data_IF_592640291367
#
_entry.id   IF_592640291367
#
_cell.length_a   1.000
_cell.length_b   1.000
_cell.length_c   1.000
_cell.angle_alpha   90.00
_cell.angle_beta   90.00
_cell.angle_gamma   90.00
#
_symmetry.space_group_name_H-M   'P 1'
#
loop_
_entity.id
_entity.type
_entity.pdbx_description
1 polymer ?
#
# COMPACT_ATOMS: atom_id res chain seq x y z
N UNK A 1 19.84 -4.99 2.79
CA UNK A 1 18.37 -5.27 2.56
C UNK A 1 17.90 -4.55 1.77
N UNK A 2 16.41 -5.13 1.15
CA UNK A 2 15.90 -4.54 -0.21
C UNK A 2 14.51 -4.98 0.44
N UNK A 3 13.38 -4.26 -0.23
CA UNK A 3 11.81 -4.65 0.11
C UNK A 3 11.22 -5.34 -0.67
N UNK A 4 11.52 -5.88 -1.54
CA UNK A 4 10.89 -7.01 -2.45
C UNK A 4 11.60 -7.72 -2.83
N UNK A 5 11.12 -8.89 -3.54
CA UNK A 5 11.81 -9.73 -4.58
C UNK A 5 12.22 -9.31 -5.55
N UNK A 6 11.08 -8.47 -6.39
CA UNK A 6 11.49 -7.86 -7.83
C UNK A 6 12.67 -7.30 -7.66
N UNK A 7 13.26 -6.00 -6.10
CA UNK A 7 14.15 -5.77 -6.33
C UNK A 7 15.37 -6.14 -6.05
N UNK A 8 15.07 -7.06 -5.52
CA UNK A 8 16.71 -8.29 -4.80
C UNK A 8 16.77 -8.63 -6.20
N UNK A 9 16.16 -9.47 -7.09
CA UNK A 9 16.61 -9.84 -8.68
C UNK A 9 16.84 -8.76 -9.61
N UNK A 10 16.17 -7.71 -9.34
CA UNK A 10 17.29 -6.35 -10.29
C UNK A 10 18.22 -6.00 -10.07
N UNK A 11 18.82 -5.54 -8.40
CA UNK A 11 19.67 -5.54 -7.91
C UNK A 11 20.95 -7.14 -8.50
N UNK A 12 20.56 -7.99 -8.12
CA UNK A 12 21.39 -9.43 -8.61
C UNK A 12 21.74 -9.48 -9.86
N UNK A 13 20.92 -9.06 -10.68
CA UNK A 13 21.51 -8.93 -12.36
C UNK A 13 22.03 -7.49 -12.39
N UNK A 14 21.99 -6.84 -11.69
CA UNK A 14 23.59 -6.08 -11.52
C UNK A 14 24.84 -6.05 -11.03
N UNK A 15 24.91 -7.51 -10.28
CA UNK A 15 25.76 -7.80 -9.43
C UNK A 15 26.24 -7.67 -8.11
N UNK A 16 25.31 -7.11 -7.77
CA UNK A 16 25.26 -6.69 -6.29
C UNK A 16 25.11 -7.99 -5.81
N UNK A 17 25.53 -8.34 -4.45
CA UNK A 17 25.95 -10.13 -3.68
C UNK A 17 25.31 -9.30 -2.35
N UNK A 18 25.43 -10.64 -1.50
CA UNK A 18 24.88 -10.59 -0.40
C UNK A 18 23.21 -9.71 0.19
N UNK A 19 22.59 -9.63 -0.71
CA UNK A 19 21.08 -8.86 -0.43
C UNK A 19 20.23 -10.08 0.82
N UNK A 20 19.39 -9.41 1.14
CA UNK A 20 18.46 -9.98 1.70
C UNK A 20 17.51 -9.31 1.81
N UNK A 21 16.29 -10.04 1.56
CA UNK A 21 14.85 -9.61 1.55
C UNK A 21 14.59 -8.85 2.72
N UNK A 22 13.51 -7.92 2.88
CA UNK A 22 13.27 -7.35 4.36
C UNK A 22 11.92 -6.30 4.39
N UNK A 23 11.20 -6.79 4.69
CA UNK A 23 10.14 -6.39 4.71
C UNK A 23 9.18 -5.00 5.26
N UNK A 24 8.52 -4.12 5.18
CA UNK A 24 7.88 -3.42 5.95
C UNK A 24 6.95 -3.82 6.89
N UNK A 25 6.37 -3.70 7.79
CA UNK A 25 5.16 -3.51 8.48
C UNK A 25 4.15 -2.48 8.44
N UNK A 26 2.67 -3.03 9.23
CA UNK A 26 2.15 -2.58 9.15
C UNK A 26 1.58 -2.19 10.89
N UNK A 27 1.35 -1.19 11.53
CA UNK A 27 0.40 -1.04 12.45
C UNK A 27 -1.19 -1.56 13.03
N UNK A 28 -1.40 -2.32 13.33
CA UNK A 28 -2.32 -3.31 13.11
C UNK A 28 -3.68 -2.59 14.24
N UNK A 29 -3.22 -2.05 15.24
CA UNK A 29 -3.67 -1.09 16.28
C UNK A 29 -3.87 0.20 16.24
N UNK A 30 -3.19 0.83 14.69
CA UNK A 30 -3.71 2.17 14.20
C UNK A 30 -4.63 1.85 12.63
N UNK A 31 -4.26 0.85 12.35
CA UNK A 31 -5.28 0.41 11.40
C UNK A 31 -5.70 -0.81 11.71
N UNK A 32 -7.08 -0.74 12.85
CA UNK A 32 -7.67 -1.54 12.87
C UNK A 32 -8.83 -2.40 12.29
N UNK A 33 -9.21 -3.91 12.23
CA UNK A 33 -10.27 -4.64 11.36
C UNK A 33 -11.59 -4.30 12.35
N UNK A 34 -12.07 -3.92 11.86
CA UNK A 34 -14.00 -3.66 12.77
C UNK A 34 -14.91 -4.68 11.82
N UNK A 35 -14.36 -5.88 10.62
CA UNK A 35 -15.45 -6.58 9.94
C UNK A 35 -16.06 -5.84 9.29
N UNK A 36 -16.84 -5.50 9.03
CA UNK A 36 -17.66 -4.88 7.98
C UNK A 36 -17.48 -3.22 7.74
N UNK A 37 -17.85 -3.00 6.12
CA UNK A 37 -17.62 -1.56 6.16
C UNK A 37 -18.08 -0.85 7.06
N UNK A 38 -17.31 0.33 7.96
CA UNK A 38 -17.88 1.24 8.93
C UNK A 38 -18.45 2.40 8.06
N UNK A 39 -19.65 3.52 8.09
CA UNK A 39 -19.76 4.41 8.26
C UNK A 39 -19.03 5.43 8.70
N UNK A 40 -18.16 6.22 7.56
CA UNK A 40 -17.10 7.01 8.24
C UNK A 40 -17.82 8.74 7.99
N UNK A 41 -17.63 9.28 9.30
CA UNK A 41 -18.52 10.37 9.86
C UNK A 41 -17.32 11.83 9.16
N UNK A 42 -16.53 11.52 8.54
CA UNK A 42 -15.61 12.10 7.61
C UNK A 42 -16.28 12.41 5.88
N UNK A 43 -17.15 12.00 5.64
CA UNK A 43 -17.76 11.74 4.56
C UNK A 43 -18.93 11.93 4.46
N UNK A 44 -19.94 11.77 5.33
CA UNK A 44 -21.38 12.20 5.07
C UNK A 44 -21.72 10.42 4.61
N UNK A 45 -23.05 10.51 4.34
CA UNK A 45 -23.43 9.20 3.27
C UNK A 45 -22.92 9.54 1.84
N UNK A 46 -22.60 8.10 1.69
CA UNK A 46 -21.52 7.43 0.30
C UNK A 46 -22.65 6.24 -0.56
N UNK A 47 -22.49 6.68 -1.96
CA UNK A 47 -23.46 5.86 -2.60
C UNK A 47 -22.24 4.44 -2.84
N UNK A 48 -22.28 3.66 -2.60
CA UNK A 48 -21.77 2.49 -2.42
C UNK A 48 -21.86 1.30 -3.88
N UNK A 49 -20.56 0.91 -4.73
CA UNK A 49 -19.21 1.02 -3.59
C UNK A 49 -18.48 2.18 -3.66
N UNK A 50 -17.59 2.13 -2.63
CA UNK A 50 -16.13 3.49 -2.57
C UNK A 50 -15.53 2.81 -2.78
N UNK A 51 -14.78 3.66 -3.92
CA UNK A 51 -13.40 3.40 -4.23
C UNK A 51 -12.67 4.54 -3.89
N UNK A 52 -11.19 3.72 -2.43
CA UNK A 52 -10.51 5.23 -2.39
C UNK A 52 -8.98 5.00 -2.87
N UNK A 53 -8.80 6.29 -3.30
CA UNK A 53 -7.12 6.35 -3.29
C UNK A 53 -6.60 7.17 -1.90
N UNK A 54 -5.88 6.46 -1.70
CA UNK A 54 -4.57 7.04 -0.87
C UNK A 54 -3.32 7.51 -1.27
N UNK A 55 -2.64 8.50 -1.37
CA UNK A 55 -1.62 9.42 -1.86
C UNK A 55 -1.29 10.47 -2.44
N UNK A 56 0.34 10.63 -2.77
CA UNK A 56 0.40 11.78 -3.31
C UNK A 56 -0.17 12.24 -4.46
N UNK A 57 -1.21 13.64 -4.65
CA UNK A 57 -1.48 13.42 -6.36
C UNK A 57 -0.69 13.77 -7.04
N UNK A 58 -0.11 12.99 -7.81
CA UNK A 58 1.02 13.46 -8.87
C UNK A 58 1.36 11.94 -9.67
N UNK A 59 1.83 12.50 -11.15
CA UNK A 59 1.86 11.81 -12.05
C UNK A 59 2.80 10.20 -11.95
N UNK A 60 3.95 10.19 -10.97
CA UNK A 60 4.73 9.29 -10.58
C UNK A 60 2.79 8.07 -9.86
N UNK A 61 1.88 8.46 -9.12
CA UNK A 61 1.38 7.69 -8.98
C UNK A 61 0.11 7.22 -9.89
N UNK A 62 0.01 7.76 -10.83
CA UNK A 62 -1.13 7.53 -12.05
C UNK A 62 -2.45 7.66 -11.56
N UNK A 63 -2.95 8.88 -10.54
CA UNK A 63 -4.08 9.07 -10.22
C UNK A 63 -5.06 9.29 -11.07
N UNK A 64 -4.76 9.86 -12.38
CA UNK A 64 -5.56 10.13 -13.12
C UNK A 64 -6.05 8.49 -14.40
N UNK A 65 -5.50 7.35 -13.63
CA UNK A 65 -5.88 6.78 -14.38
C UNK A 65 -7.10 5.61 -13.29
N UNK A 66 -6.99 6.37 -12.25
CA UNK A 66 -8.09 6.03 -11.44
C UNK A 66 -9.39 7.18 -11.18
N UNK A 67 -9.39 8.38 -11.31
CA UNK A 67 -9.99 9.33 -11.93
C UNK A 67 -10.90 9.07 -13.13
N UNK A 68 -10.36 9.26 -14.03
CA UNK A 68 -11.06 8.39 -15.36
C UNK A 68 -11.93 7.16 -15.29
N UNK A 69 -11.60 6.00 -14.76
CA UNK A 69 -13.04 4.79 -14.51
C UNK A 69 -14.02 5.15 -14.60
N UNK A 70 -14.87 4.76 -14.83
CA UNK A 70 -16.24 5.05 -14.84
C UNK A 70 -16.45 3.89 -13.65
N UNK A 71 -16.31 3.88 -12.71
CA UNK A 71 -17.16 3.02 -11.80
C UNK A 71 -18.40 3.52 -11.15
N UNK A 72 -19.00 2.29 -10.68
CA UNK A 72 -20.35 3.25 -10.33
C UNK A 72 -19.94 3.60 -8.37
N UNK A 73 -21.06 4.48 -7.97
CA UNK A 73 -20.88 4.64 -6.57
C UNK A 73 -19.90 6.16 -6.36
N UNK A 74 -19.25 5.99 -5.32
CA UNK A 74 -18.09 7.10 -4.56
C UNK A 74 -16.79 6.94 -4.52
N UNK A 75 -16.07 8.06 -5.58
CA UNK A 75 -14.68 8.03 -5.56
C UNK A 75 -14.15 9.04 -4.45
N UNK A 76 -13.68 8.53 -3.43
CA UNK A 76 -13.16 9.00 -3.02
C UNK A 76 -10.90 9.34 -3.13
N UNK A 77 -10.72 10.68 -2.74
CA UNK A 77 -9.26 10.94 -2.84
C UNK A 77 -8.77 10.97 -1.72
N UNK A 78 -7.62 10.87 -1.19
CA UNK A 78 -7.16 10.72 0.67
C UNK A 78 -5.61 11.33 -0.12
N UNK A 79 -5.67 12.54 0.08
CA UNK A 79 -3.75 13.12 -0.16
C UNK A 79 -4.06 14.79 -0.61
N UNK A 80 -2.88 15.21 -0.78
CA UNK A 80 -2.55 16.22 -1.43
C UNK A 80 -1.25 16.08 -2.55
N UNK A 81 -0.86 16.98 -3.52
CA UNK A 81 0.42 17.11 -4.51
C UNK A 81 0.57 18.06 -5.36
N UNK A 82 0.91 18.01 -6.12
CA UNK A 82 1.49 19.12 -7.18
C UNK A 82 0.14 19.39 -8.72
N UNK A 83 -0.63 18.04 -8.56
CA UNK A 83 -1.40 17.91 -9.60
C UNK A 83 -2.97 18.21 -8.91
N UNK A 84 -3.04 18.04 -7.71
CA UNK A 84 -4.73 18.67 -6.92
C UNK A 84 -5.32 19.59 -7.53
N UNK A 85 -5.06 20.84 -7.32
CA UNK A 85 -5.81 22.17 -8.17
C UNK A 85 -6.80 21.45 -9.60
N UNK A 86 -5.70 21.18 -10.10
CA UNK A 86 -6.13 21.10 -11.81
C UNK A 86 -6.69 19.64 -11.97
N UNK A 87 -6.81 18.77 -11.23
CA UNK A 87 -7.53 17.19 -11.19
C UNK A 87 -9.01 17.45 -10.29
N UNK A 88 -9.05 18.22 -9.52
CA UNK A 88 -10.32 19.10 -8.24
C UNK A 88 -11.66 19.62 -9.89
N UNK A 89 -10.35 20.52 -10.26
CA UNK A 89 -11.78 21.16 -11.40
C UNK A 89 -11.69 20.44 -13.17
N UNK A 90 -10.91 19.13 -13.31
CA UNK A 90 -11.72 18.56 -13.88
C UNK A 90 -12.62 17.15 -13.24
N UNK A 91 -12.50 17.10 -12.22
CA UNK A 91 -13.20 16.36 -11.56
C UNK A 91 -14.25 16.17 -10.47
N UNK A 92 -14.89 17.32 -10.51
CA UNK A 92 -15.70 18.04 -9.64
C UNK A 92 -16.74 17.18 -8.45
N UNK A 93 -16.98 15.89 -9.24
CA UNK A 93 -17.92 14.69 -9.01
C UNK A 93 -16.73 13.84 -7.96
N UNK A 94 -15.51 13.85 -7.55
CA UNK A 94 -15.15 12.86 -6.87
C UNK A 94 -15.13 13.96 -5.40
N UNK A 95 -14.98 13.42 -4.29
CA UNK A 95 -14.72 13.17 -3.03
C UNK A 95 -13.11 13.16 -2.96
N UNK A 96 -12.92 15.36 -2.87
CA UNK A 96 -11.42 15.23 -1.87
C UNK A 96 -11.04 15.53 -0.51
N UNK A 97 -10.34 14.51 0.14
CA UNK A 97 -10.68 15.08 1.53
C UNK A 97 -9.46 15.44 1.88
N UNK A 98 -8.03 15.89 1.33
CA UNK A 98 -6.84 16.22 1.78
C UNK A 98 -6.31 15.58 2.51
N UNK A 99 -5.44 15.63 3.05
CA UNK A 99 -4.60 15.25 4.52
C UNK A 99 -5.58 15.04 5.62
N UNK A 100 -5.47 13.86 5.98
CA UNK A 100 -5.99 13.24 7.30
C UNK A 100 -4.69 12.53 8.36
N UNK A 101 -5.25 13.24 9.68
CA UNK A 101 -4.43 11.89 10.31
C UNK A 101 -5.05 10.75 10.39
N UNK A 102 -4.17 9.83 11.31
CA UNK A 102 -4.10 8.17 11.30
C UNK A 102 -5.26 7.71 11.65
N UNK A 103 -6.09 8.23 12.77
CA UNK A 103 -7.45 7.69 13.10
C UNK A 103 -8.32 7.93 11.86
N UNK A 104 -8.34 9.40 11.82
CA UNK A 104 -9.57 9.25 10.25
C UNK A 104 -9.11 8.85 8.88
N UNK A 105 -7.83 8.25 8.60
CA UNK A 105 -7.60 8.35 7.75
C UNK A 105 -7.77 6.12 8.19
N UNK A 106 -7.72 5.41 9.04
CA UNK A 106 -7.81 4.18 9.37
C UNK A 106 -9.18 4.23 9.18
N UNK A 107 -10.15 5.13 9.66
CA UNK A 107 -11.81 5.26 9.35
C UNK A 107 -12.00 5.32 7.96
N UNK A 108 -11.19 6.21 7.43
CA UNK A 108 -11.57 5.98 6.07
C UNK A 108 -11.67 5.05 4.61
N UNK A 109 -10.47 4.20 5.12
CA UNK A 109 -9.78 3.07 4.87
C UNK A 109 -11.05 1.82 5.23
N UNK A 110 -11.64 2.20 6.53
CA UNK A 110 -12.83 0.72 6.93
C UNK A 110 -13.77 1.10 6.33
N UNK A 111 -14.25 2.24 5.76
CA UNK A 111 -15.55 2.98 5.01
C UNK A 111 -15.61 2.31 3.67
N UNK A 112 -14.34 2.25 2.85
CA UNK A 112 -13.79 1.68 1.92
C UNK A 112 -14.40 0.42 1.23
N UNK A 113 -14.82 0.71 0.00
CA UNK A 113 -15.00 -1.33 -0.66
C UNK A 113 -13.87 -1.88 -1.20
N UNK A 114 -13.61 -0.65 -2.07
CA UNK A 114 -12.02 -0.90 -2.38
C UNK A 114 -10.83 0.13 -2.37
N UNK A 115 -9.95 -0.42 -2.18
CA UNK A 115 -8.61 0.78 -1.99
C UNK A 115 -8.17 -0.23 -3.85
N UNK A 116 -7.74 1.43 -4.26
CA UNK A 116 -7.58 1.43 -5.64
C UNK A 116 -6.09 2.29 -6.21
N UNK A 117 -4.97 1.20 -6.01
CA UNK A 117 -3.72 1.29 -6.28
C UNK A 117 -2.74 1.65 -7.61
N UNK A 118 -3.30 3.06 -8.43
CA UNK A 118 -2.85 3.32 -9.56
C UNK A 118 -1.44 2.93 -9.98
N UNK A 119 -0.51 2.89 -9.19
CA UNK A 119 0.99 3.54 -9.29
C UNK A 119 1.00 2.20 -10.52
N UNK A 120 2.08 2.49 -11.51
CA UNK A 120 2.91 1.70 -12.62
C UNK A 120 4.15 1.70 -11.74
N UNK A 121 5.02 2.32 -10.93
CA UNK A 121 6.03 1.88 -10.35
C UNK A 121 5.86 2.15 -8.80
N UNK A 122 6.53 1.23 -8.18
CA UNK A 122 6.36 1.40 -6.39
C UNK A 122 6.92 0.67 -6.16
N UNK A 123 7.57 0.69 -4.93
CA UNK A 123 9.14 -0.08 -4.44
C UNK A 123 8.53 -1.48 -3.62
N UNK A 124 7.38 -0.91 -2.47
CA UNK A 124 6.88 -1.78 -1.93
C UNK A 124 4.98 -1.11 -1.48
N UNK A 125 4.26 0.14 -1.10
CA UNK A 125 3.39 0.51 -0.99
C UNK A 125 2.42 -0.09 0.51
N UNK A 126 3.04 1.08 1.27
CA UNK A 126 2.44 0.74 2.45
C UNK A 126 1.18 0.94 2.60
N UNK A 127 0.89 2.20 1.99
CA UNK A 127 -0.89 2.81 1.93
C UNK A 127 -1.66 1.02 1.69
N UNK A 128 -1.33 0.36 0.73
CA UNK A 128 -1.95 -1.37 0.58
C UNK A 128 -1.84 -2.06 1.83
N UNK A 129 -1.24 -2.29 2.49
CA UNK A 129 -1.28 -3.06 3.70
C UNK A 129 -2.10 -2.04 4.82
N UNK A 130 -2.02 -0.92 4.83
CA UNK A 130 -3.05 0.30 5.51
C UNK A 130 -4.74 -0.24 5.22
N UNK A 131 -4.70 0.06 4.06
CA UNK A 131 -6.03 -0.60 3.72
C UNK A 131 -6.07 -1.82 3.97
N UNK A 132 -5.71 -3.03 3.54
CA UNK A 132 -6.09 -4.58 4.00
C UNK A 132 -6.00 -4.62 5.62
N UNK A 133 -5.28 -3.88 6.21
CA UNK A 133 -5.32 -3.84 7.59
C UNK A 133 -6.73 -4.02 8.15
N UNK A 134 -7.27 -2.64 7.61
CA UNK A 134 -8.85 -2.24 7.63
C UNK A 134 -9.29 -3.42 7.23
N UNK A 135 -9.34 -4.09 6.66
CA UNK A 135 -10.21 -5.16 5.83
C UNK A 135 -10.60 -4.46 4.30
N UNK A 136 -9.94 -3.58 3.88
CA UNK A 136 -10.39 -3.36 2.57
C UNK A 136 -9.22 -3.89 1.63
N UNK A 137 -9.66 -4.58 0.55
CA UNK A 137 -9.18 -4.99 -0.51
C UNK A 137 -9.22 -4.18 -1.46
N UNK A 138 -7.49 -4.89 -2.28
CA UNK A 138 -6.80 -3.86 -3.14
C UNK A 138 -7.18 -4.26 -4.16
N UNK A 139 -7.30 -3.04 -4.91
CA UNK A 139 -7.17 -3.08 -6.67
C UNK A 139 -5.99 -2.36 -7.68
N UNK A 140 -5.01 -3.31 -7.89
CA UNK A 140 -3.57 -2.61 -8.57
C UNK A 140 -3.24 -3.47 -9.45
N UNK A 141 -1.83 -2.44 -10.43
CA UNK A 141 -1.51 -3.03 -11.72
C UNK A 141 -0.30 -4.00 -10.98
N UNK A 142 0.28 -5.39 -11.81
CA UNK A 142 0.59 -6.57 -11.54
C UNK A 142 2.59 -5.87 -11.23
N UNK A 143 3.00 -4.90 -10.57
CA UNK A 143 3.85 -4.10 -10.77
C UNK A 143 4.95 -4.45 -9.16
N UNK A 144 5.80 -4.58 -8.96
CA UNK A 144 6.76 -4.74 -8.10
C UNK A 144 6.24 -4.88 -6.80
N UNK A 145 5.32 -3.32 -6.39
CA UNK A 145 4.84 -3.21 -4.73
C UNK A 145 4.03 -4.59 -4.64
N UNK A 146 2.96 -4.06 -5.74
CA UNK A 146 1.63 -4.86 -5.88
C UNK A 146 2.07 -6.51 -5.85
N UNK A 147 2.42 -6.78 -6.48
CA UNK A 147 3.22 -8.20 -6.63
C UNK A 147 3.59 -8.80 -5.69
N UNK A 148 4.53 -8.21 -4.53
CA UNK A 148 5.03 -8.40 -3.31
C UNK A 148 3.73 -8.49 -2.33
N UNK A 149 3.45 -7.34 -1.42
CA UNK A 149 2.26 -6.96 -1.25
C UNK A 149 1.24 -7.97 -1.22
N UNK A 150 0.14 -8.39 -2.50
CA UNK A 150 -0.62 -9.16 -2.27
C UNK A 150 -0.06 -10.58 -2.26
N UNK A 151 0.75 -11.18 -2.68
CA UNK A 151 1.83 -12.09 -2.52
C UNK A 151 1.58 -13.43 -4.29
N UNK A 152 1.43 -12.45 -5.22
CA UNK A 152 1.68 -12.55 -6.27
C UNK A 152 2.71 -14.20 -6.66
N UNK A 153 3.67 -14.04 -6.12
CA UNK A 153 4.55 -15.18 -6.01
C UNK A 153 4.54 -16.05 -5.05
N UNK A 154 3.29 -16.08 -4.36
CA UNK A 154 3.38 -17.09 -3.37
C UNK A 154 2.22 -18.37 -3.82
N UNK A 155 2.51 -19.51 -3.52
CA UNK A 155 1.93 -20.57 -4.03
C UNK A 155 0.25 -20.81 -4.03
N UNK A 156 -0.12 -19.88 -3.51
CA UNK A 156 -1.67 -19.28 -3.61
C UNK A 156 -2.33 -18.61 -4.48
N UNK A 157 -1.40 -17.71 -4.90
CA UNK A 157 -1.19 -15.97 -5.47
C UNK A 157 -1.89 -15.58 -4.81
N UNK A 158 -1.99 -13.81 -5.43
CA UNK A 158 -2.17 -12.93 -5.02
C UNK A 158 -3.61 -12.89 -4.01
N UNK A 159 -3.20 -12.20 -2.70
CA UNK A 159 -4.32 -12.60 -1.82
C UNK A 159 -4.81 -11.23 -1.37
N UNK A 160 -6.01 -10.86 -0.83
CA UNK A 160 -6.48 -9.40 -0.12
C UNK A 160 -6.35 -8.30 -0.88
N UNK A 161 -6.70 -8.60 -2.72
CA UNK A 161 -6.69 -7.58 -3.65
C UNK A 161 -6.58 -8.64 -4.97
N UNK A 162 -6.72 -8.09 -6.17
CA UNK A 162 -6.80 -8.20 -7.26
C UNK A 162 -5.81 -7.35 -8.03
N UNK A 163 -4.39 -7.99 -8.79
CA UNK A 163 -3.86 -7.67 -9.56
C UNK A 163 -4.31 -7.82 -11.31
N UNK A 164 -4.25 -6.61 -11.82
CA UNK A 164 -4.99 -6.49 -13.33
C UNK A 164 -4.08 -5.79 -14.53
N UNK A 165 -3.69 -6.18 -15.16
CA UNK A 165 -3.38 -5.28 -16.41
C UNK A 165 -4.74 -4.06 -16.79
N UNK A 166 -5.71 -4.26 -16.73
CA UNK A 166 -7.00 -3.57 -16.54
C UNK A 166 -7.16 -3.15 -15.42
N UNK A 167 -7.02 -1.97 -14.75
CA UNK A 167 -7.36 -1.51 -13.65
C UNK A 167 -8.83 -1.27 -13.16
N UNK A 168 -9.66 -1.48 -14.48
CA UNK A 168 -11.39 -1.39 -13.84
C UNK A 168 -11.59 -2.97 -13.81
N UNK A 169 -10.82 -3.73 -14.51
CA UNK A 169 -11.18 -5.27 -14.18
C UNK A 169 -10.67 -5.62 -12.53
N UNK A 170 -9.46 -5.26 -12.61
CA UNK A 170 -9.23 -5.47 -10.52
C UNK A 170 -10.14 -4.91 -10.13
N UNK A 171 -10.52 -3.41 -10.27
CA UNK A 171 -11.32 -2.66 -9.50
C UNK A 171 -13.11 -3.95 -8.89
N UNK A 172 -13.71 -3.96 -10.02
CA UNK A 172 -14.44 -4.79 -10.21
C UNK A 172 -14.50 -6.17 -9.88
N UNK A 173 -13.42 -6.86 -9.67
CA UNK A 173 -13.23 -8.21 -9.27
C UNK A 173 -12.31 -7.77 -7.52
N UNK A 174 -11.91 -6.73 -7.47
CA UNK A 174 -11.23 -6.73 -6.06
C UNK A 174 -13.00 -6.49 -5.17
N UNK A 175 -13.88 -5.97 -5.17
CA UNK A 175 -15.53 -6.12 -4.99
C UNK A 175 -15.85 -7.12 -4.10
N UNK A 176 -15.60 -8.09 -4.75
CA UNK A 176 -15.66 -9.47 -4.30
C UNK A 176 -14.69 -10.03 -3.29
N UNK A 177 -13.30 -9.78 -3.29
CA UNK A 177 -12.78 -10.31 -2.20
C UNK A 177 -13.20 -9.76 -0.90
N UNK A 178 -13.34 -11.07 0.04
CA UNK A 178 -13.69 -10.66 1.13
C UNK A 178 -12.85 -9.37 2.43
N UNK A 179 -13.63 -9.11 3.06
CA UNK A 179 -12.55 -8.10 3.94
C UNK A 179 -11.64 -8.64 5.32
N UNK A 180 -12.25 -10.29 5.58
CA UNK A 180 -11.19 -10.71 6.41
C UNK A 180 -9.91 -11.36 5.51
N UNK A 181 -10.45 -11.49 4.32
CA UNK A 181 -8.80 -11.72 3.52
C UNK A 181 -8.12 -10.85 2.74
N UNK A 182 -8.23 -9.40 3.23
CA UNK A 182 -7.58 -8.53 2.90
C UNK A 182 -6.57 -8.19 4.22
N UNK A 183 -7.57 -8.60 5.52
CA UNK A 183 -6.69 -8.74 6.50
C UNK A 183 -6.16 -9.67 6.89
N UNK A 184 -6.99 -10.67 6.58
CA UNK A 184 -5.31 -11.87 6.70
C UNK A 184 -4.14 -11.80 6.11
N UNK A 185 -4.09 -11.14 5.20
CA UNK A 185 -2.74 -11.23 4.21
C UNK A 185 -1.84 -9.61 5.03
N UNK A 186 -2.99 -8.90 5.25
CA UNK A 186 -2.21 -7.87 5.70
C UNK A 186 -1.30 -8.12 7.59
N UNK A 187 -1.78 -9.14 7.76
CA UNK A 187 -1.34 -9.49 8.89
C UNK A 187 -0.16 -10.40 8.62
N UNK A 188 0.22 -10.92 7.85
CA UNK A 188 1.74 -11.07 6.84
C UNK A 188 2.93 -10.10 7.52
N UNK A 189 2.26 -9.03 7.35
CA UNK A 189 3.47 -7.54 7.36
C UNK A 189 3.47 -7.25 8.71
N UNK A 190 3.58 -7.41 9.67
CA UNK A 190 3.68 -6.83 11.38
C UNK A 190 4.64 -6.16 11.74
N UNK A 191 5.26 -4.97 12.30
CA UNK A 191 6.13 -4.74 12.42
C UNK A 191 7.11 -5.78 13.47
N UNK A 192 6.17 -6.51 14.20
CA UNK A 192 7.04 -7.62 14.80
C UNK A 192 7.64 -8.24 14.04
N UNK A 193 7.46 -9.07 12.87
CA UNK A 193 8.05 -10.11 11.59
C UNK A 193 9.21 -9.06 10.94
N UNK A 194 8.73 -8.00 10.81
CA UNK A 194 10.04 -7.16 9.65
C UNK A 194 10.78 -6.63 10.59
N UNK A 195 10.13 -6.30 12.15
CA UNK A 195 11.99 -6.19 13.34
C UNK A 195 12.67 -8.01 13.49
N UNK A 196 11.93 -8.97 13.68
CA UNK A 196 12.37 -10.07 13.61
C UNK A 196 13.54 -10.58 12.43
N UNK A 197 12.98 -10.32 11.27
CA UNK A 197 13.86 -10.51 9.83
C UNK A 197 15.12 -9.42 10.05
N UNK A 198 14.77 -8.13 10.67
CA UNK A 198 16.12 -7.16 10.57
C UNK A 198 16.76 -7.70 11.77
N UNK A 199 16.54 -8.14 12.80
CA UNK A 199 17.53 -8.93 13.74
C UNK A 199 18.41 -9.75 13.56
N UNK A 200 17.76 -10.77 12.69
CA UNK A 200 17.67 -12.41 12.26
C UNK A 200 19.23 -11.63 11.02
N UNK A 201 19.16 -10.61 10.46
CA UNK A 201 20.03 -9.73 9.19
C UNK A 201 21.44 -9.32 9.98
N UNK A 202 20.98 -9.24 11.02
CA UNK A 202 22.49 -8.43 12.17
C UNK A 202 23.68 -9.27 11.70
N UNK A 203 24.57 -8.67 11.60
CA UNK A 203 26.02 -9.08 11.72
C UNK A 203 26.85 -8.62 12.64
N UNK A 204 27.36 -9.21 13.77
CA UNK A 204 28.50 -8.88 14.66
C UNK A 204 29.30 -8.28 14.24
N UNK A 205 29.55 -6.70 15.05
CA UNK A 205 30.60 -6.24 14.71
C UNK A 205 31.51 -6.58 14.64
N UNK A 206 32.79 -6.31 13.67
CA UNK A 206 34.32 -7.08 14.63
C UNK A 206 34.80 -5.96 15.29
N UNK A 207 34.73 -5.97 16.26
CA UNK A 207 35.83 -5.31 17.61
C UNK A 207 37.04 -4.98 17.28
N UNK A 208 37.42 -5.07 15.72
CA UNK A 208 38.86 -4.84 15.50
C UNK A 208 39.04 -3.59 14.65
N UNK A 209 38.57 -2.19 14.90
CA UNK A 209 38.42 -1.21 14.13
C UNK A 209 38.56 0.41 14.60
N UNK A 210 38.41 0.56 16.13
CA UNK A 210 38.11 1.72 16.60
C UNK A 210 39.48 2.21 17.35
N UNK A 211 40.63 1.35 17.60
CA UNK A 211 41.93 1.72 18.40
C UNK A 211 43.10 2.28 17.42
N UNK A 212 42.80 3.02 16.54
CA UNK A 212 43.16 3.57 15.42
C UNK A 212 43.04 4.88 15.02
N UNK A 213 42.26 5.81 15.63
CA UNK A 213 41.97 7.11 15.41
C UNK A 213 41.90 7.68 16.95
N UNK A 214 42.71 7.80 17.55
CA UNK A 214 43.20 8.65 18.64
C UNK A 214 44.55 8.29 18.91
N UNK A 215 44.93 9.06 18.45
CA UNK A 215 46.43 9.91 18.23
C UNK A 215 46.95 10.35 16.96
N UNK A 216 46.66 11.46 17.08
CA UNK A 216 47.36 13.28 16.59
C UNK A 216 47.41 14.01 17.57
N UNK A 217 48.43 14.27 18.42
CA UNK A 217 48.29 15.25 18.60
C UNK A 217 48.28 16.35 18.16
#
# INVERSE_FOLDING_TARGET
MVPTQGVLQMLEHRGFRNLRQWTHGVDTQVFPFQGEAVPSPLVGALAHPVSLFVGRISYEKNIESFLQMKLPGTKIVCGVGPLERRLKERYPEVRWVGLLDRQSLAALYAAADVFVFPSRSETFGLVMLEAMSCGTPVAAYPVDGPLEVLGAFEPQGARGGILNTDLLSACQAALAVPRHEARRRALDFTWTKATGLFVQYLVPARSGGLSRLVSVT
#
